data_IF_635365359026
#
_entry.id   IF_635365359026
#
_cell.length_a   1.000
_cell.length_b   1.000
_cell.length_c   1.000
_cell.angle_alpha   90.00
_cell.angle_beta   90.00
_cell.angle_gamma   90.00
#
_symmetry.space_group_name_H-M   'P 1'
#
loop_
_entity.id
_entity.type
_entity.pdbx_description
1 polymer ?
#
# COMPACT_ATOMS: atom_id res chain seq x y z
N UNK A 1 8.58 26.84 -6.73
CA UNK A 1 9.19 25.49 -5.47
C UNK A 1 10.85 25.02 -5.82
N UNK A 2 11.74 25.10 -4.99
CA UNK A 2 12.93 25.25 -5.25
C UNK A 2 12.99 23.42 -4.23
N UNK A 3 13.67 22.20 -4.99
CA UNK A 3 13.93 20.77 -4.35
C UNK A 3 15.06 20.87 -4.01
N UNK A 4 15.38 19.83 -2.75
CA UNK A 4 17.03 19.20 -2.89
C UNK A 4 16.62 17.68 -2.40
N UNK A 5 17.03 16.94 -3.14
CA UNK A 5 17.07 15.44 -2.75
C UNK A 5 18.14 15.35 -1.40
N UNK A 6 17.06 14.61 -0.72
CA UNK A 6 18.54 14.44 1.06
C UNK A 6 18.01 12.40 0.84
N UNK A 7 19.29 12.09 1.43
CA UNK A 7 19.27 10.54 1.74
C UNK A 7 18.72 10.67 3.09
N UNK A 8 17.26 9.65 3.46
CA UNK A 8 16.95 9.02 4.65
C UNK A 8 18.20 9.35 6.19
N UNK A 9 19.29 9.02 5.59
CA UNK A 9 20.46 8.44 6.76
C UNK A 9 21.17 9.61 7.17
N UNK A 10 20.92 10.86 5.98
CA UNK A 10 21.24 12.33 6.08
C UNK A 10 20.67 13.30 7.14
N UNK A 11 19.23 13.29 7.14
CA UNK A 11 18.69 13.88 7.80
C UNK A 11 18.30 14.11 8.86
N UNK A 12 19.21 13.42 10.21
CA UNK A 12 19.67 13.12 11.33
C UNK A 12 20.98 14.36 11.47
N UNK A 13 21.51 13.96 10.74
CA UNK A 13 22.61 15.62 11.09
C UNK A 13 22.42 16.77 10.24
N UNK A 14 21.12 16.88 9.67
CA UNK A 14 20.29 17.88 9.03
C UNK A 14 19.98 19.19 10.38
N UNK A 15 20.30 20.13 10.01
CA UNK A 15 19.72 21.06 11.12
C UNK A 15 19.48 22.28 10.26
N UNK A 16 19.27 22.69 9.27
CA UNK A 16 18.08 23.86 8.12
C UNK A 16 16.71 22.58 8.03
N UNK A 17 15.53 23.00 8.39
CA UNK A 17 14.46 22.62 7.90
C UNK A 17 13.49 23.11 6.55
N UNK A 18 13.25 22.00 6.12
CA UNK A 18 12.64 22.79 4.48
C UNK A 18 11.20 23.58 4.96
N UNK A 19 10.41 24.49 4.57
CA UNK A 19 9.08 24.51 4.31
C UNK A 19 8.10 23.14 4.25
N UNK A 20 8.73 22.22 3.75
CA UNK A 20 7.91 20.80 3.93
C UNK A 20 8.83 19.59 3.15
N UNK A 21 8.26 18.70 3.43
CA UNK A 21 8.71 17.61 3.06
C UNK A 21 8.62 16.43 2.54
N UNK A 22 8.65 15.91 1.36
CA UNK A 22 7.85 14.12 1.25
C UNK A 22 9.21 13.46 1.25
N UNK A 23 8.61 12.13 1.91
CA UNK A 23 9.02 11.25 2.24
C UNK A 23 8.94 9.60 1.14
N UNK A 24 9.64 9.71 0.55
CA UNK A 24 9.67 8.64 -0.24
C UNK A 24 10.34 7.81 -0.03
N UNK A 25 10.45 6.87 0.88
CA UNK A 25 10.61 5.98 1.34
C UNK A 25 9.85 5.07 2.67
N UNK A 26 10.12 3.58 3.13
CA UNK A 26 9.44 3.12 4.14
C UNK A 26 10.12 3.41 5.23
N UNK A 27 10.07 4.73 5.77
CA UNK A 27 10.90 5.11 6.80
C UNK A 27 9.72 5.91 8.20
N UNK A 28 9.19 5.14 8.75
CA UNK A 28 8.35 6.04 9.92
C UNK A 28 9.06 6.84 10.64
N UNK A 29 10.27 6.22 11.03
CA UNK A 29 11.03 7.25 11.66
C UNK A 29 11.38 8.47 11.28
N UNK A 30 11.79 8.62 9.99
CA UNK A 30 12.35 9.89 9.56
C UNK A 30 10.70 11.00 9.72
N UNK A 31 9.75 10.08 8.71
CA UNK A 31 8.83 11.04 9.09
C UNK A 31 8.71 11.57 10.49
N UNK A 32 8.92 10.95 11.49
CA UNK A 32 8.50 11.48 12.86
C UNK A 32 9.29 12.42 13.40
N UNK A 33 10.43 12.18 12.41
CA UNK A 33 11.44 13.02 12.80
C UNK A 33 11.65 14.69 12.69
N UNK A 34 10.96 14.38 11.22
CA UNK A 34 10.69 16.10 10.75
C UNK A 34 9.21 16.41 10.91
N UNK A 35 8.65 15.66 11.39
CA UNK A 35 7.14 16.41 11.97
C UNK A 35 7.74 16.89 13.04
N UNK A 36 8.58 16.54 14.22
CA UNK A 36 8.64 16.79 15.61
C UNK A 36 9.69 17.66 15.62
N UNK A 37 10.28 18.13 14.57
CA UNK A 37 10.45 19.55 14.16
C UNK A 37 10.10 20.34 13.65
N UNK A 38 8.12 20.41 12.90
CA UNK A 38 7.23 21.32 12.43
C UNK A 38 7.71 21.28 11.44
N UNK A 39 8.20 20.31 10.37
CA UNK A 39 8.25 20.37 9.11
C UNK A 39 6.92 19.48 8.69
N UNK A 40 5.99 19.65 8.06
CA UNK A 40 4.51 19.68 7.20
C UNK A 40 5.39 18.30 6.37
N UNK A 41 5.01 17.19 6.23
CA UNK A 41 5.38 15.62 5.53
C UNK A 41 4.01 14.86 4.99
N UNK A 42 4.55 14.57 3.79
CA UNK A 42 3.57 13.77 2.52
C UNK A 42 4.03 12.63 2.03
N UNK A 43 3.89 11.70 2.42
CA UNK A 43 2.61 11.48 3.80
C UNK A 43 3.19 11.97 5.01
N UNK A 44 1.79 11.89 5.61
CA UNK A 44 1.96 12.35 7.31
C UNK A 44 2.68 11.26 8.27
N UNK A 45 3.12 11.50 9.39
CA UNK A 45 3.64 10.14 10.21
C UNK A 45 2.16 8.47 10.41
N UNK A 46 1.12 9.69 10.76
CA UNK A 46 0.14 8.17 10.22
C UNK A 46 -0.21 7.42 9.45
N UNK A 47 0.43 8.05 8.27
CA UNK A 47 -0.34 7.18 6.90
C UNK A 47 1.09 6.56 6.50
N UNK A 48 2.21 6.67 7.11
CA UNK A 48 3.65 5.96 7.01
C UNK A 48 3.35 4.69 7.69
N UNK A 49 3.34 5.22 8.81
CA UNK A 49 2.87 4.09 9.86
C UNK A 49 2.15 2.56 9.89
N UNK A 50 1.43 3.37 9.34
CA UNK A 50 0.22 2.65 9.35
C UNK A 50 -0.11 1.73 7.53
N UNK A 51 0.51 2.28 6.61
CA UNK A 51 0.61 1.85 5.31
C UNK A 51 1.26 0.85 5.12
N UNK A 52 2.59 1.26 5.36
CA UNK A 52 3.57 0.35 5.46
C UNK A 52 3.78 -0.67 6.25
N UNK A 53 2.98 -0.98 6.82
CA UNK A 53 2.35 -2.56 7.67
C UNK A 53 1.21 -2.77 7.30
N UNK A 54 1.35 -4.13 7.03
CA UNK A 54 0.00 -4.89 6.32
C UNK A 54 -0.81 -5.17 7.58
N UNK A 55 -0.65 -5.32 8.28
CA UNK A 55 -0.99 -6.10 9.61
C UNK A 55 -1.89 -4.85 10.39
N UNK A 56 -1.37 -3.66 10.60
CA UNK A 56 -1.67 -2.58 10.86
C UNK A 56 -2.74 -2.19 9.86
N UNK A 57 -2.23 -1.80 8.72
CA UNK A 57 -3.08 -1.45 7.59
C UNK A 57 -4.69 -2.06 7.74
N UNK A 58 -4.52 -3.89 7.70
CA UNK A 58 -6.14 -4.67 8.06
C UNK A 58 -6.70 -4.45 9.25
N UNK A 59 -5.83 -4.21 10.39
CA UNK A 59 -6.44 -3.85 11.67
C UNK A 59 -6.99 -2.64 11.29
N UNK A 60 -6.92 -1.46 11.00
CA UNK A 60 -7.51 -0.11 11.20
C UNK A 60 -8.37 -0.56 10.14
N UNK A 61 -8.15 -0.70 9.22
CA UNK A 61 -9.07 -0.63 8.12
C UNK A 61 -10.21 -1.37 8.45
N UNK A 62 -10.81 -2.71 9.44
CA UNK A 62 -11.26 -3.45 9.98
C UNK A 62 -12.14 -3.06 11.18
N UNK A 63 -11.41 -2.12 11.82
CA UNK A 63 -12.29 -1.52 13.06
C UNK A 63 -12.67 -0.19 12.82
N UNK A 64 -12.26 0.18 11.11
CA UNK A 64 -13.28 1.35 10.45
C UNK A 64 -14.77 0.72 9.83
N UNK A 65 -14.52 -0.30 9.94
CA UNK A 65 -15.62 -1.41 8.63
C UNK A 65 -15.74 -1.17 7.17
N UNK A 66 -14.32 -0.87 7.09
CA UNK A 66 -13.56 -0.77 5.19
C UNK A 66 -13.74 -2.78 5.43
N UNK A 67 -13.95 -2.97 4.20
CA UNK A 67 -13.58 -4.30 3.74
C UNK A 67 -12.29 -4.56 3.37
N UNK A 68 -11.55 -5.62 3.86
CA UNK A 68 -10.77 -6.33 3.62
C UNK A 68 -11.23 -7.81 3.39
N UNK A 69 -10.01 -8.83 3.02
CA UNK A 69 -10.37 -10.15 2.24
C UNK A 69 -9.59 -10.40 4.14
N UNK A 70 -10.53 -12.18 4.06
CA UNK A 70 -10.22 -12.30 5.58
C UNK A 70 -9.19 -12.62 5.89
N UNK A 71 -8.25 -11.89 7.11
CA UNK A 71 -6.47 -12.16 8.03
C UNK A 71 -6.49 -12.58 9.19
N UNK A 72 -5.23 -12.73 9.57
CA UNK A 72 -4.99 -13.12 10.39
C UNK A 72 -3.41 -12.51 10.45
N UNK A 73 -3.04 -12.07 11.70
CA UNK A 73 -1.57 -12.09 11.90
C UNK A 73 -0.52 -13.01 12.48
N UNK A 74 0.65 -12.82 12.54
CA UNK A 74 1.36 -13.82 13.21
C UNK A 74 2.65 -12.96 13.19
N UNK A 75 3.73 -13.38 14.30
CA UNK A 75 5.08 -13.16 14.26
C UNK A 75 5.95 -14.11 14.26
N UNK A 76 7.35 -14.08 13.43
CA UNK A 76 8.01 -15.11 13.26
C UNK A 76 8.86 -15.66 14.02
N UNK A 77 9.46 -16.49 14.34
CA UNK A 77 10.04 -17.76 15.39
C UNK A 77 9.33 -18.13 16.44
N UNK A 78 7.93 -17.31 16.12
CA UNK A 78 6.89 -18.34 17.36
C UNK A 78 5.84 -19.56 16.51
N UNK A 79 5.59 -20.93 17.03
CA UNK A 79 4.41 -21.59 16.78
C UNK A 79 3.80 -21.17 15.46
N UNK A 80 3.16 -21.36 14.21
CA UNK A 80 2.31 -20.86 13.26
C UNK A 80 0.83 -21.43 13.87
N UNK A 81 0.48 -20.25 13.85
CA UNK A 81 -1.32 -20.38 14.44
C UNK A 81 -2.15 -21.38 13.48
N UNK A 82 -2.85 -22.14 13.64
CA UNK A 82 -3.82 -23.13 12.92
C UNK A 82 -3.95 -22.57 11.71
N UNK A 83 -4.08 -22.81 10.92
CA UNK A 83 -4.84 -21.98 9.20
C UNK A 83 -5.80 -21.84 9.29
N UNK A 84 -6.60 -20.50 9.26
CA UNK A 84 -7.74 -19.94 9.55
C UNK A 84 -8.61 -20.85 8.07
N UNK A 85 -7.47 -20.57 6.79
CA UNK A 85 -8.12 -21.01 5.54
C UNK A 85 -7.29 -21.65 5.11
N UNK A 86 -7.53 -22.63 3.51
CA UNK A 86 -6.37 -23.13 3.34
C UNK A 86 -6.79 -23.16 1.36
N UNK A 87 -7.15 -22.95 0.18
CA UNK A 87 -5.24 -21.99 0.65
C UNK A 87 -5.34 -20.63 1.15
N UNK A 88 -4.23 -20.62 1.28
CA UNK A 88 -4.17 -18.88 1.76
C UNK A 88 -2.75 -18.18 1.61
N UNK A 89 -2.32 -17.29 1.70
CA UNK A 89 -1.10 -16.15 1.03
C UNK A 89 -0.79 -15.89 2.60
N UNK A 90 0.48 -16.18 2.18
CA UNK A 90 1.14 -15.51 3.82
C UNK A 90 2.31 -14.46 3.30
N UNK A 91 1.94 -13.04 3.44
CA UNK A 91 2.64 -11.79 3.27
C UNK A 91 3.46 -11.11 4.73
N UNK A 92 4.53 -10.87 4.41
CA UNK A 92 5.16 -10.30 5.26
C UNK A 92 4.95 -8.40 5.65
N UNK A 93 4.75 -8.37 6.69
CA UNK A 93 4.04 -6.86 7.32
C UNK A 93 4.10 -5.60 6.19
N UNK A 94 5.81 -5.71 6.39
CA UNK A 94 6.68 -4.74 5.39
C UNK A 94 6.97 -5.17 4.36
N UNK A 95 7.19 -4.55 3.43
CA UNK A 95 7.71 -4.56 2.36
C UNK A 95 6.74 -4.37 0.67
N UNK A 96 6.92 -4.42 0.05
CA UNK A 96 6.67 -3.56 -1.39
C UNK A 96 6.78 -4.65 -2.64
N UNK A 97 6.10 -4.28 -3.51
CA UNK A 97 6.22 -5.81 -4.80
C UNK A 97 5.96 -7.04 -4.97
N UNK A 98 5.06 -7.35 -3.83
CA UNK A 98 5.21 -9.05 -4.27
C UNK A 98 6.24 -9.62 -3.18
N UNK A 99 7.48 -8.65 -2.89
CA UNK A 99 8.44 -9.52 -2.05
C UNK A 99 8.20 -10.21 -0.64
N UNK A 100 8.79 -11.53 -0.87
CA UNK A 100 8.10 -12.41 0.04
C UNK A 100 6.50 -13.17 0.71
N UNK A 101 5.95 -12.75 -0.69
CA UNK A 101 4.69 -13.14 -0.56
C UNK A 101 4.62 -14.66 -1.33
N UNK A 102 4.21 -15.49 -0.63
CA UNK A 102 4.22 -16.72 -0.55
C UNK A 102 2.43 -17.18 -0.49
N UNK A 103 2.42 -18.86 -1.40
CA UNK A 103 0.99 -19.22 -1.68
C UNK A 103 1.13 -20.71 -1.05
N UNK A 104 0.09 -20.74 -0.02
CA UNK A 104 -0.02 -22.33 0.59
C UNK A 104 -1.18 -22.97 0.17
N UNK A 105 -0.92 -23.82 -0.70
CA UNK A 105 -2.20 -24.60 -0.93
C UNK A 105 -2.74 -25.76 -0.23
N UNK A 106 -1.63 -26.40 0.72
CA UNK A 106 -2.30 -27.16 2.07
C UNK A 106 -1.80 -27.18 3.41
N UNK A 107 -2.26 -27.87 4.19
CA UNK A 107 -1.37 -27.52 5.55
C UNK A 107 0.38 -27.62 5.88
N UNK A 108 0.55 -28.67 4.84
CA UNK A 108 1.76 -29.13 5.14
C UNK A 108 2.89 -28.28 4.55
N UNK A 109 2.51 -27.14 3.37
CA UNK A 109 2.74 -25.79 2.65
C UNK A 109 2.90 -24.74 3.45
N UNK A 110 1.94 -24.82 4.15
CA UNK A 110 1.47 -24.18 5.47
C UNK A 110 2.49 -23.66 6.29
N UNK A 111 2.71 -25.19 7.01
CA UNK A 111 3.47 -24.75 8.16
C UNK A 111 4.89 -25.03 7.75
N UNK A 112 5.29 -25.22 6.85
CA UNK A 112 6.70 -24.86 5.61
C UNK A 112 6.76 -23.51 5.87
N UNK A 113 5.92 -22.88 5.04
CA UNK A 113 6.13 -21.44 4.82
C UNK A 113 6.19 -20.48 6.27
N UNK A 114 5.09 -20.71 6.76
CA UNK A 114 5.05 -20.26 7.88
C UNK A 114 6.33 -20.15 9.02
N UNK A 115 7.29 -21.23 8.86
CA UNK A 115 8.15 -21.28 9.65
C UNK A 115 9.71 -21.00 8.80
N UNK A 116 9.30 -20.44 7.82
CA UNK A 116 10.32 -20.04 7.17
C UNK A 116 10.47 -18.33 6.98
N UNK A 117 8.53 -17.35 7.64
CA UNK A 117 9.06 -16.38 7.42
C UNK A 117 9.77 -15.83 8.35
N UNK A 118 10.55 -14.25 8.45
CA UNK A 118 11.66 -13.35 9.28
C UNK A 118 10.74 -12.39 9.60
N UNK A 119 10.19 -11.83 9.19
CA UNK A 119 9.15 -10.86 10.25
C UNK A 119 7.86 -11.30 10.21
N UNK A 120 7.44 -10.46 11.33
CA UNK A 120 5.87 -10.48 11.28
C UNK A 120 5.22 -10.75 9.93
N UNK A 121 3.72 -11.50 9.44
CA UNK A 121 3.34 -11.98 8.61
C UNK A 121 1.92 -12.05 8.78
N UNK A 122 1.43 -11.32 7.97
CA UNK A 122 -0.34 -11.93 7.60
C UNK A 122 -0.35 -13.05 6.85
N UNK A 123 -1.27 -13.75 7.14
CA UNK A 123 -2.10 -15.01 6.72
C UNK A 123 -3.35 -14.22 5.90
N UNK A 124 -3.52 -14.32 4.94
CA UNK A 124 -4.35 -14.07 4.19
C UNK A 124 -5.35 -14.61 3.37
N UNK A 125 -6.58 -15.41 3.13
CA UNK A 125 -7.35 -15.92 2.09
C UNK A 125 -6.52 -15.89 0.84
N UNK A 126 -6.96 -16.87 -0.12
CA UNK A 126 -6.88 -16.42 -1.51
C UNK A 126 -8.04 -15.40 -2.28
N UNK A 127 -7.55 -14.62 -3.35
CA UNK A 127 -8.68 -13.58 -3.64
C UNK A 127 -8.72 -14.53 -4.74
N UNK A 128 -10.29 -14.53 -4.99
CA UNK A 128 -10.87 -15.46 -6.21
C UNK A 128 -10.56 -15.11 -8.08
N UNK A 129 -9.98 -13.90 -8.03
CA UNK A 129 -9.04 -13.50 -9.13
C UNK A 129 -7.09 -13.14 -8.91
N UNK A 130 -6.59 -13.15 -9.69
CA UNK A 130 -4.99 -12.85 -9.38
C UNK A 130 -4.91 -11.51 -9.86
N UNK A 131 -6.45 -10.70 -10.42
CA UNK A 131 -6.32 -9.14 -10.91
C UNK A 131 -6.29 -8.59 -9.44
N UNK A 132 -5.74 -6.52 -10.02
CA UNK A 132 -6.18 -6.31 -8.90
C UNK A 132 -6.19 -4.53 -9.69
N UNK A 133 -6.70 -4.14 -8.63
CA UNK A 133 -6.69 -2.72 -9.46
C UNK A 133 -5.70 -1.68 -8.46
N UNK A 134 -5.18 -0.93 -8.92
CA UNK A 134 -4.49 0.61 -8.55
C UNK A 134 -5.41 1.51 -8.80
N UNK A 135 -5.71 2.34 -7.33
CA UNK A 135 -6.28 3.62 -7.67
C UNK A 135 -5.51 4.71 -7.28
N UNK A 136 -4.69 5.77 -7.58
CA UNK A 136 -4.07 6.40 -7.49
C UNK A 136 -5.02 7.86 -7.04
N UNK A 137 -4.20 7.85 -5.42
CA UNK A 137 -5.17 9.31 -5.32
C UNK A 137 -4.16 10.48 -3.90
N UNK A 138 -4.66 11.69 -4.35
CA UNK A 138 -3.95 12.34 -4.00
C UNK A 138 -4.82 13.48 -2.99
N UNK A 139 -4.49 13.47 -1.37
CA UNK A 139 -5.73 14.19 -0.57
C UNK A 139 -6.90 13.53 -0.75
N UNK A 140 -8.05 13.21 -0.67
CA UNK A 140 -9.13 13.01 -1.32
C UNK A 140 -9.39 12.73 -2.93
N UNK A 141 -8.69 13.20 -4.06
CA UNK A 141 -9.08 13.32 -5.08
C UNK A 141 -8.55 11.45 -5.65
N UNK A 142 -9.75 11.01 -6.98
CA UNK A 142 -8.73 9.73 -6.94
C UNK A 142 -8.56 10.26 -8.60
N UNK A 143 -6.98 10.33 -9.01
CA UNK A 143 -6.92 10.78 -10.04
C UNK A 143 -6.84 10.00 -11.12
N UNK A 144 -6.95 8.65 -11.09
CA UNK A 144 -6.29 7.72 -12.34
C UNK A 144 -6.84 5.53 -11.44
N UNK A 145 -7.22 5.19 -12.55
CA UNK A 145 -7.27 3.71 -11.95
C UNK A 145 -6.76 2.98 -12.84
N UNK A 146 -5.73 1.96 -12.71
CA UNK A 146 -4.98 0.85 -13.40
C UNK A 146 -4.92 -0.53 -12.82
N UNK A 147 -5.50 -1.38 -14.01
CA UNK A 147 -5.87 -2.64 -13.84
C UNK A 147 -4.54 -3.19 -13.99
N UNK A 148 -4.22 -4.54 -13.16
CA UNK A 148 -3.05 -5.51 -13.07
C UNK A 148 -3.70 -6.39 -13.10
N UNK A 149 -3.14 -7.51 -14.67
CA UNK A 149 -3.19 -8.56 -14.04
C UNK A 149 -2.06 -9.73 -14.19
N UNK A 150 -1.72 -10.53 -13.27
CA UNK A 150 -0.82 -11.94 -12.94
C UNK A 150 -0.96 -12.34 -14.84
N UNK A 151 -0.04 -13.11 -15.02
CA UNK A 151 0.24 -13.86 -15.92
C UNK A 151 0.86 -15.43 -15.75
N UNK A 152 -0.40 -15.90 -14.96
CA UNK A 152 -0.15 -17.51 -14.48
C UNK A 152 0.42 -17.30 -13.30
N UNK A 153 0.82 -16.38 -12.76
CA UNK A 153 1.12 -16.02 -11.20
C UNK A 153 0.04 -15.61 -10.25
N UNK A 154 -0.38 -16.04 -9.14
CA UNK A 154 -1.57 -15.71 -8.04
C UNK A 154 -1.38 -14.20 -7.87
N UNK A 155 -0.01 -13.35 -7.93
CA UNK A 155 0.21 -11.80 -7.74
C UNK A 155 0.14 -11.60 -9.10
N UNK A 156 -0.70 -10.43 -8.86
CA UNK A 156 -0.52 -9.92 -10.28
C UNK A 156 0.07 -8.01 -10.37
N UNK A 157 1.74 -8.23 -9.93
CA UNK A 157 2.25 -7.41 -9.49
C UNK A 157 3.12 -6.97 -11.06
N UNK A 158 3.11 -5.68 -11.33
CA UNK A 158 3.81 -5.04 -13.01
C UNK A 158 5.26 -5.33 -12.79
N UNK A 159 5.79 -5.49 -11.91
CA UNK A 159 7.34 -5.74 -11.60
C UNK A 159 7.87 -7.51 -11.70
N UNK A 160 6.69 -7.98 -12.26
CA UNK A 160 6.89 -9.90 -12.20
C UNK A 160 6.32 -9.80 -13.87
N UNK A 161 5.97 -8.46 -14.41
CA UNK A 161 5.72 -9.10 -15.61
C UNK A 161 4.28 -8.57 -16.13
N UNK A 162 3.54 -8.50 -15.46
CA UNK A 162 1.95 -8.28 -15.59
C UNK A 162 1.46 -7.69 -16.57
N UNK A 163 0.02 -7.64 -16.90
CA UNK A 163 -0.08 -6.96 -17.72
C UNK A 163 -1.17 -5.14 -17.28
N UNK A 164 -0.71 -4.26 -18.15
CA UNK A 164 -1.45 -3.15 -17.30
C UNK A 164 -2.36 -2.41 -18.43
N UNK A 165 -3.63 -2.22 -18.05
CA UNK A 165 -4.42 -1.26 -18.83
C UNK A 165 -5.08 -0.15 -17.85
N UNK A 166 -5.55 0.84 -18.27
CA UNK A 166 -6.30 1.62 -17.85
C UNK A 166 -7.80 1.31 -17.39
N UNK A 167 -8.35 1.91 -16.63
CA UNK A 167 -9.61 1.41 -15.80
C UNK A 167 -10.70 2.57 -15.18
N UNK A 168 -11.62 2.52 -15.40
CA UNK A 168 -12.60 3.05 -14.69
C UNK A 168 -13.52 2.63 -13.60
N UNK A 169 -13.28 3.23 -12.71
CA UNK A 169 -13.96 2.32 -11.40
C UNK A 169 -15.59 2.65 -11.50
N UNK A 170 -15.77 1.28 -10.76
CA UNK A 170 -17.46 1.43 -10.32
C UNK A 170 -18.05 2.35 -9.30
N UNK A 171 -19.11 2.70 -9.18
CA UNK A 171 -19.41 3.15 -7.80
C UNK A 171 -19.25 3.34 -6.64
N UNK A 172 -19.48 1.63 -6.89
CA UNK A 172 -19.12 0.88 -5.56
C UNK A 172 -18.01 0.82 -5.36
N UNK A 173 -16.80 0.87 -6.29
CA UNK A 173 -15.20 0.79 -5.77
C UNK A 173 -14.90 2.53 -5.49
N UNK A 174 -15.28 3.23 -5.89
CA UNK A 174 -15.03 4.66 -5.78
C UNK A 174 -15.64 5.21 -4.45
N UNK A 175 -17.08 5.10 -4.13
CA UNK A 175 -17.44 4.68 -2.93
C UNK A 175 -16.60 4.14 -1.84
N UNK A 176 -16.48 2.76 -2.37
CA UNK A 176 -15.11 2.18 -1.22
C UNK A 176 -13.92 2.83 -0.74
N UNK A 177 -13.49 3.81 -1.66
CA UNK A 177 -11.70 4.49 -2.24
C UNK A 177 -12.35 5.81 -1.27
N UNK A 178 -13.70 6.37 -1.44
CA UNK A 178 -13.68 7.40 -0.65
C UNK A 178 -13.91 7.05 0.68
N UNK A 179 -14.62 5.86 1.24
CA UNK A 179 -14.72 5.82 2.65
C UNK A 179 -12.53 5.75 3.08
N UNK A 180 -12.03 5.08 2.73
CA UNK A 180 -10.70 4.79 2.94
C UNK A 180 -10.31 6.22 3.05
N UNK A 181 -10.45 7.44 1.96
CA UNK A 181 -9.79 8.91 2.47
C UNK A 181 -10.92 9.58 3.53
N UNK A 182 -11.86 9.15 3.48
CA UNK A 182 -11.75 9.64 4.84
C UNK A 182 -11.30 9.52 6.23
N UNK A 183 -10.43 8.58 6.15
CA UNK A 183 -9.36 7.74 7.84
C UNK A 183 -8.41 8.57 7.74
N UNK A 184 -7.92 9.30 6.43
CA UNK A 184 -6.69 9.71 6.32
C UNK A 184 -6.30 10.99 5.59
N UNK A 185 -5.51 11.62 6.03
CA UNK A 185 -4.78 12.49 5.34
C UNK A 185 -3.96 12.84 4.65
N UNK A 186 -4.56 11.72 3.33
CA UNK A 186 -2.85 11.14 2.46
C UNK A 186 -2.99 12.57 1.64
N UNK A 187 -1.22 12.30 1.31
CA UNK A 187 -0.70 12.84 0.00
C UNK A 187 -1.03 12.45 -1.26
N UNK A 188 -0.05 11.45 -1.72
CA UNK A 188 0.07 11.04 -2.72
C UNK A 188 0.00 9.29 -2.36
N UNK A 189 -0.89 8.62 -2.72
CA UNK A 189 -0.48 6.83 -2.47
C UNK A 189 -1.41 6.42 -3.29
N UNK A 190 -1.21 4.87 -3.72
CA UNK A 190 -1.82 3.95 -4.23
C UNK A 190 -2.62 3.23 -3.11
N UNK A 191 -3.85 3.20 -3.76
CA UNK A 191 -5.13 1.97 -3.26
C UNK A 191 -5.09 0.88 -4.00
N UNK A 192 -4.80 -0.39 -3.72
CA UNK A 192 -5.44 -1.46 -4.11
C UNK A 192 -6.71 -2.24 -3.78
N UNK A 193 -7.50 -2.32 -4.75
CA UNK A 193 -8.73 -3.16 -4.88
C UNK A 193 -8.52 -4.59 -5.10
N UNK A 194 -9.07 -5.66 -4.80
CA UNK A 194 -9.60 -6.44 -5.42
C UNK A 194 -10.88 -7.21 -5.11
N UNK A 195 -11.38 -8.04 -5.38
CA UNK A 195 -12.67 -8.82 -5.38
C UNK A 195 -12.68 -9.92 -4.43
N UNK A 196 -13.58 -9.95 -3.30
CA UNK A 196 -14.18 -10.96 -2.73
C UNK A 196 -15.10 -11.34 -2.33
N UNK A 197 -15.77 -12.07 -2.63
CA UNK A 197 -17.49 -13.02 -2.52
C UNK A 197 -17.89 -11.75 -3.67
N UNK A 198 -17.78 -11.55 -4.87
CA UNK A 198 -18.44 -10.67 -6.01
C UNK A 198 -18.43 -9.42 -5.35
N UNK A 199 -17.78 -8.66 -4.38
CA UNK A 199 -17.93 -7.09 -3.82
C UNK A 199 -16.10 -6.73 -3.50
N UNK A 200 -15.83 -5.42 -3.95
CA UNK A 200 -14.57 -4.84 -4.13
C UNK A 200 -14.32 -4.37 -2.50
N UNK A 201 -12.83 -5.28 -2.10
CA UNK A 201 -12.27 -5.11 -1.48
C UNK A 201 -11.11 -4.10 -1.14
N UNK A 202 -10.48 -3.57 0.15
CA UNK A 202 -8.65 -3.17 0.13
C UNK A 202 -7.91 -4.27 0.44
N UNK A 203 -6.83 -4.13 -0.41
CA UNK A 203 -5.84 -5.38 -0.60
C UNK A 203 -4.90 -4.73 0.17
N UNK A 204 -4.27 -3.31 -0.45
CA UNK A 204 -2.98 -2.44 0.21
C UNK A 204 -3.54 -1.36 0.20
N UNK A 205 -2.54 -0.26 1.13
CA UNK A 205 -2.15 0.67 0.18
C UNK A 205 -0.66 1.43 0.60
N UNK A 206 -0.47 1.60 -0.40
CA UNK A 206 1.26 2.35 -0.51
C UNK A 206 1.56 3.31 -0.58
N UNK A 207 2.04 3.83 0.43
CA UNK A 207 2.32 5.15 0.52
C UNK A 207 3.68 5.60 -0.37
N UNK A 208 4.66 4.68 -0.45
CA UNK A 208 5.14 5.66 -1.10
C UNK A 208 5.00 4.87 -3.04
N UNK A 209 3.90 5.09 -3.45
CA UNK A 209 3.11 4.52 -4.48
C UNK A 209 4.07 5.08 -5.69
N UNK A 210 4.59 4.04 -6.97
CA UNK A 210 5.26 4.42 -7.99
C UNK A 210 3.97 4.56 -8.96
N UNK A 211 4.84 5.59 -10.01
CA UNK A 211 3.77 6.16 -10.94
C UNK A 211 4.43 5.75 -12.87
N UNK A 212 5.15 4.24 -12.85
CA UNK A 212 5.30 4.12 -13.85
C UNK A 212 4.13 3.48 -14.76
N UNK A 213 3.27 2.43 -14.34
CA UNK A 213 2.18 2.15 -14.32
C UNK A 213 1.11 3.36 -15.22
N UNK A 214 0.99 3.76 -13.93
CA UNK A 214 -0.08 5.15 -14.48
C UNK A 214 0.61 6.06 -15.45
N UNK A 215 2.13 6.66 -16.02
CA UNK A 215 2.64 6.88 -17.34
C UNK A 215 2.12 5.76 -18.19
N UNK A 216 2.20 4.67 -18.11
CA UNK A 216 2.36 3.74 -19.13
C UNK A 216 1.11 3.47 -19.31
N UNK A 217 -0.04 3.88 -18.65
CA UNK A 217 -1.53 3.73 -19.47
C UNK A 217 -2.43 5.06 -19.61
N UNK A 218 -1.92 6.00 -19.09
CA UNK A 218 -2.41 7.55 -18.59
C UNK A 218 -1.34 8.64 -19.21
N UNK A 219 -1.21 8.83 -20.67
CA UNK A 219 -0.31 9.59 -21.31
C UNK A 219 -0.20 11.22 -20.66
N UNK A 220 -1.89 11.45 -20.34
CA UNK A 220 -2.17 12.97 -20.20
C UNK A 220 -2.23 13.21 -18.88
N UNK A 221 -1.84 12.73 -18.22
CA UNK A 221 -1.51 12.81 -16.40
C UNK A 221 -0.14 12.96 -16.09
N UNK A 222 -0.06 14.26 -15.67
CA UNK A 222 1.44 14.77 -14.60
C UNK A 222 0.92 14.57 -13.03
N UNK A 223 0.98 13.51 -12.88
CA UNK A 223 0.44 12.97 -12.00
C UNK A 223 1.77 13.62 -10.05
N UNK A 224 3.09 14.36 -10.82
CA UNK A 224 3.89 15.26 -10.59
C UNK A 224 3.38 16.13 -9.85
N UNK A 225 2.89 17.34 -11.06
CA UNK A 225 2.37 18.62 -11.12
C UNK A 225 1.03 18.84 -10.33
N UNK A 226 0.12 17.55 -10.22
CA UNK A 226 -1.06 17.51 -9.39
C UNK A 226 -0.82 17.54 -8.25
N UNK A 227 0.83 16.53 -7.48
CA UNK A 227 0.97 15.99 -6.29
C UNK A 227 1.45 17.60 -5.63
N UNK A 228 2.37 18.67 -6.37
CA UNK A 228 2.74 19.63 -6.02
C UNK A 228 1.76 20.78 -6.28
N UNK A 229 0.43 20.87 -6.78
CA UNK A 229 -0.42 21.91 -6.93
C UNK A 229 -1.01 21.20 -5.34
N UNK A 230 -1.64 20.33 -5.06
CA UNK A 230 -1.71 20.27 -3.63
C UNK A 230 -0.82 20.63 -2.31
N UNK A 231 0.21 19.94 -2.48
CA UNK A 231 0.73 20.00 -1.29
C UNK A 231 1.32 22.31 -1.45
N UNK A 232 1.09 22.69 -2.04
CA UNK A 232 0.56 24.22 -2.08
C UNK A 232 -0.26 24.43 -1.64
N UNK A 233 -1.25 24.03 -1.73
CA UNK A 233 -2.95 24.11 -0.84
C UNK A 233 -3.04 24.14 0.06
N UNK A 234 -1.73 23.06 0.50
CA UNK A 234 -2.08 21.96 2.07
C UNK A 234 -1.06 23.34 2.47
N UNK A 235 0.11 23.58 2.48
CA UNK A 235 0.83 24.15 3.44
C UNK A 235 0.24 26.19 3.72
#
# INVERSE_FOLDING_TARGET
ISFSLVMCDDIRSRKDNPDFAVVRAMRPDITALLESRGVPVFNNLKVSEICNDKSKTYAYLSTNNIPVIPWISAEAGESAPPAPFIPCVLKPCGGHGGSGVVLAKNEAEYISLAGSMRSGYVIQRLAEDSSDTRVYVIGKKIVAAVMRRGRGDFRSNFSLGGDVCKRELTDEEKKLIYSVCELFEFGLVGIDIMYYNGHPVINEIEDTVGSRMLYATHKNIDIVSEYLDYIEKSL
#
